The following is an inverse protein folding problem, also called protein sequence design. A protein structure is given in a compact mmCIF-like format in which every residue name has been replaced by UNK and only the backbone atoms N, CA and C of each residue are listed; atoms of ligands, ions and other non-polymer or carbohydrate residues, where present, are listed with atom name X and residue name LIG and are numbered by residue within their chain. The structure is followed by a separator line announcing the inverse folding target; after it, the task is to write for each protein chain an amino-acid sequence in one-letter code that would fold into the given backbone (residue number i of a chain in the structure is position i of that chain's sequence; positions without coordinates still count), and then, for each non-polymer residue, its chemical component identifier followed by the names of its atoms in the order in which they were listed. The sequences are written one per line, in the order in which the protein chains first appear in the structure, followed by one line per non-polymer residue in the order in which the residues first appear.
data_IF_126536324823
#
_entry.id   IF_126536324823
#
_cell.length_a   1.000
_cell.length_b   1.000
_cell.length_c   1.000
_cell.angle_alpha   90.00
_cell.angle_beta   90.00
_cell.angle_gamma   90.00
#
_symmetry.space_group_name_H-M   'P 1'
#
loop_
_entity.id
_entity.type
_entity.pdbx_description
1 polymer ?
#
# COMPACT_ATOMS: atom_id res chain seq x y z
N UNK A 1 0.75 11.15 10.07
CA UNK A 1 0.59 12.17 9.43
C UNK A 1 -0.58 12.39 9.40
N UNK A 2 -0.72 14.19 9.22
CA UNK A 2 -2.15 14.62 9.47
C UNK A 2 -3.15 14.78 8.43
N UNK A 3 -2.63 13.78 7.21
CA UNK A 3 -3.51 13.49 5.92
C UNK A 3 -1.97 12.23 5.58
N UNK A 4 -2.90 11.32 4.50
CA UNK A 4 -2.10 10.47 3.90
C UNK A 4 -2.24 9.48 4.70
N UNK A 5 -1.62 8.08 4.34
CA UNK A 5 -1.52 6.96 5.38
C UNK A 5 -1.41 6.89 7.04
N UNK A 6 -2.13 6.12 7.53
CA UNK A 6 -1.85 5.92 9.12
C UNK A 6 -1.14 5.43 9.22
N UNK A 7 0.14 5.03 8.79
CA UNK A 7 1.40 4.37 8.70
C UNK A 7 2.66 5.55 8.71
N UNK A 8 3.68 5.20 8.37
CA UNK A 8 4.94 5.48 8.21
C UNK A 8 5.08 6.72 9.07
N UNK A 9 5.72 5.85 10.44
CA UNK A 9 5.69 6.59 11.31
C UNK A 9 7.12 6.12 12.32
N UNK A 10 7.34 5.10 11.79
CA UNK A 10 8.84 4.62 11.98
C UNK A 10 9.99 4.47 11.07
N UNK A 11 9.45 4.82 10.22
CA UNK A 11 10.68 4.81 9.02
C UNK A 11 10.57 3.25 8.09
N UNK A 12 9.54 2.90 8.03
CA UNK A 12 9.86 1.13 7.44
C UNK A 12 8.85 0.97 6.66
N UNK A 13 8.09 2.48 5.74
CA UNK A 13 7.39 2.54 5.33
C UNK A 13 7.88 3.23 3.57
N UNK A 14 7.67 2.85 2.73
CA UNK A 14 7.61 4.36 1.53
C UNK A 14 6.36 4.09 0.70
N UNK A 15 6.03 4.81 0.30
CA UNK A 15 4.94 4.95 -1.10
C UNK A 15 5.75 5.18 -2.16
N UNK A 16 5.94 4.35 -3.65
CA UNK A 16 6.24 4.46 -4.86
C UNK A 16 5.13 4.73 -5.61
N UNK A 17 5.33 5.68 -6.59
CA UNK A 17 4.38 6.03 -7.75
C UNK A 17 4.18 4.78 -9.03
N UNK A 18 3.13 4.69 -9.27
CA UNK A 18 3.06 3.92 -10.78
C UNK A 18 3.30 5.12 -11.83
N UNK A 19 4.78 5.27 -11.59
CA UNK A 19 5.20 6.55 -12.81
C UNK A 19 6.56 6.33 -13.13
N UNK A 20 6.51 6.17 -14.28
CA UNK A 20 8.34 6.18 -14.46
C UNK A 20 8.75 7.07 -15.48
N UNK A 21 9.95 7.18 -15.26
CA UNK A 21 10.35 8.39 -15.47
C UNK A 21 11.58 8.11 -16.11
N UNK A 22 11.89 8.49 -17.27
CA UNK A 22 12.84 7.92 -18.33
C UNK A 22 14.40 8.23 -17.84
N UNK A 23 15.36 7.57 -17.88
CA UNK A 23 16.71 7.40 -17.38
C UNK A 23 17.42 9.12 -17.35
N UNK A 24 17.87 9.22 -16.72
CA UNK A 24 18.61 11.12 -16.48
C UNK A 24 17.42 12.07 -16.60
N UNK A 25 15.95 11.82 -16.81
CA UNK A 25 15.20 12.68 -15.99
C UNK A 25 14.92 12.69 -14.96
N UNK A 26 14.66 14.01 -13.87
CA UNK A 26 13.79 13.90 -13.28
C UNK A 26 12.60 14.49 -12.82
N UNK A 27 11.46 13.39 -12.48
CA UNK A 27 9.81 13.87 -12.07
C UNK A 27 9.99 15.41 -11.96
N UNK A 28 8.74 15.95 -12.89
CA UNK A 28 7.85 17.13 -12.29
C UNK A 28 7.85 17.06 -11.34
N UNK A 29 7.94 18.18 -10.08
CA UNK A 29 7.42 18.45 -8.60
C UNK A 29 5.54 18.79 -8.61
N UNK A 30 5.51 19.49 -9.96
CA UNK A 30 3.71 19.21 -9.95
C UNK A 30 3.03 17.88 -10.65
N UNK A 31 3.77 16.67 -10.85
CA UNK A 31 3.70 15.78 -11.36
C UNK A 31 2.44 15.08 -9.83
N UNK A 32 0.76 15.02 -10.52
CA UNK A 32 0.42 13.97 -9.90
C UNK A 32 -0.02 12.83 -10.54
N UNK A 33 0.41 11.57 -10.51
CA UNK A 33 0.47 10.30 -11.11
C UNK A 33 -1.28 9.57 -11.07
N UNK A 34 -1.73 9.31 -12.50
CA UNK A 34 -3.10 8.91 -12.59
C UNK A 34 -3.14 7.70 -11.94
N UNK A 35 -4.53 7.48 -11.49
CA UNK A 35 -4.67 6.15 -10.95
C UNK A 35 -4.66 5.42 -12.25
N UNK A 36 -4.53 4.10 -11.61
CA UNK A 36 -4.31 2.93 -12.59
C UNK A 36 -5.90 1.90 -12.89
N UNK A 37 -6.47 2.54 -12.00
CA UNK A 37 -7.92 1.46 -11.99
C UNK A 37 -9.20 2.23 -12.05
N UNK A 38 -9.71 1.84 -13.21
CA UNK A 38 -11.54 2.53 -13.31
C UNK A 38 -11.84 1.41 -12.15
N UNK A 39 -11.97 2.26 -10.78
CA UNK A 39 -12.56 2.20 -10.01
C UNK A 39 -14.14 1.27 -9.88
N UNK A 40 -14.99 2.21 -10.91
CA UNK A 40 -16.22 1.85 -11.37
C UNK A 40 -16.74 0.26 -12.06
N UNK A 41 -15.09 0.44 -12.96
CA UNK A 41 -15.51 -1.00 -14.16
C UNK A 41 -14.42 -2.16 -13.30
N UNK A 42 -14.00 -1.59 -11.79
CA UNK A 42 -13.15 -2.68 -11.58
C UNK A 42 -12.49 -3.02 -12.20
N UNK A 43 -11.92 -2.73 -13.18
CA UNK A 43 -10.74 -2.62 -14.34
C UNK A 43 -9.36 -1.60 -14.03
N UNK A 44 -8.47 -2.28 -14.73
CA UNK A 44 -7.39 -1.08 -15.37
C UNK A 44 -7.74 -0.18 -16.36
N UNK A 45 -7.36 1.41 -15.85
CA UNK A 45 -7.31 1.80 -16.88
C UNK A 45 -6.86 1.97 -18.19
N UNK A 46 -7.32 1.40 -19.14
CA UNK A 46 -6.50 0.79 -20.82
C UNK A 46 -5.39 1.70 -20.87
N UNK A 47 -4.25 0.71 -20.97
CA UNK A 47 -3.34 2.08 -21.46
C UNK A 47 -2.31 2.53 -20.70
N UNK A 48 -3.27 2.95 -19.36
CA UNK A 48 -1.74 3.40 -18.39
C UNK A 48 -0.93 2.39 -17.72
N UNK A 49 -0.95 1.38 -17.65
CA UNK A 49 -0.26 -0.18 -16.78
C UNK A 49 0.68 -0.22 -17.53
N UNK A 50 2.17 -0.63 -17.25
CA UNK A 50 3.25 -0.62 -17.76
C UNK A 50 3.67 -2.24 -17.33
N UNK A 51 4.85 -2.48 -17.99
CA UNK A 51 5.51 -3.60 -17.81
C UNK A 51 6.47 -3.42 -16.64
N UNK A 52 7.07 -1.84 -16.35
CA UNK A 52 7.75 -1.47 -15.73
C UNK A 52 7.38 -1.58 -13.93
N UNK A 53 5.93 -1.52 -13.92
CA UNK A 53 5.21 -1.59 -12.88
C UNK A 53 4.89 -2.75 -12.17
N UNK A 54 4.72 -3.80 -12.72
CA UNK A 54 4.81 -5.10 -12.40
C UNK A 54 6.12 -5.08 -12.16
N UNK A 55 7.22 -5.19 -12.49
CA UNK A 55 8.41 -5.62 -12.39
C UNK A 55 8.87 -4.53 -11.31
N UNK A 56 9.13 -3.78 -10.88
CA UNK A 56 9.26 -2.63 -9.73
C UNK A 56 8.31 -3.03 -8.85
N UNK A 57 7.39 -3.86 -8.64
CA UNK A 57 6.45 -4.60 -7.78
C UNK A 57 6.90 -5.73 -7.07
N UNK A 58 7.56 -7.06 -8.54
CA UNK A 58 8.01 -7.85 -8.12
C UNK A 58 9.86 -7.92 -7.79
N UNK A 59 10.17 -6.79 -7.56
CA UNK A 59 11.93 -6.65 -7.33
C UNK A 59 11.24 -6.27 -5.71
N UNK A 60 10.03 -5.71 -5.76
CA UNK A 60 10.54 -5.18 -3.97
C UNK A 60 9.46 -5.77 -3.26
N UNK A 61 8.84 -7.22 -3.94
CA UNK A 61 8.24 -8.23 -3.04
C UNK A 61 9.01 -9.30 -2.72
N UNK A 62 9.67 -9.48 -3.49
CA UNK A 62 11.00 -10.35 -3.64
C UNK A 62 12.07 -9.77 -2.92
N UNK A 63 11.98 -8.80 -2.58
CA UNK A 63 13.40 -8.22 -1.26
C UNK A 63 13.22 -8.66 -0.19
N UNK A 64 14.53 -9.56 0.29
CA UNK A 64 14.79 -10.29 1.45
C UNK A 64 13.44 -9.30 2.45
N UNK A 65 13.63 -8.13 2.58
CA UNK A 65 13.82 -6.88 4.11
C UNK A 65 12.31 -7.19 3.88
N UNK A 66 11.57 -7.05 2.32
CA UNK A 66 10.01 -6.40 2.47
C UNK A 66 9.25 -7.40 3.32
N UNK A 67 8.64 -6.47 4.32
CA UNK A 67 7.78 -7.54 5.37
C UNK A 67 5.92 -7.61 4.23
N UNK A 68 5.37 -6.59 3.86
CA UNK A 68 4.54 -6.60 2.70
C UNK A 68 4.36 -5.20 1.85
N UNK A 69 3.20 -5.39 0.76
CA UNK A 69 3.42 -4.45 0.35
C UNK A 69 1.69 -4.33 -0.22
N UNK A 70 1.14 -2.89 0.17
CA UNK A 70 -0.20 -2.84 -0.54
C UNK A 70 -0.21 -1.85 -1.73
N UNK A 71 -1.80 -2.34 -2.55
CA UNK A 71 -2.08 -2.16 -3.72
C UNK A 71 -3.34 -1.98 -3.72
N UNK A 72 -3.83 -1.43 -5.04
CA UNK A 72 -5.31 -1.28 -5.11
C UNK A 72 -5.74 -2.75 -5.46
N UNK A 73 -7.05 -3.18 -5.14
CA UNK A 73 -7.63 -4.80 -5.32
C UNK A 73 -7.76 -5.20 -6.71
N UNK A 74 -7.60 -4.19 -7.73
CA UNK A 74 -8.46 -3.98 -9.16
C UNK A 74 -6.98 -4.30 -9.46
N UNK A 75 -5.45 -3.90 -8.90
CA UNK A 75 -4.24 -4.39 -9.60
C UNK A 75 -4.05 -5.44 -9.23
N UNK A 76 -3.96 -5.90 -7.95
CA UNK A 76 -3.61 -7.47 -7.22
C UNK A 76 -4.05 -8.69 -8.46
N UNK A 77 -5.99 -8.25 -8.61
CA UNK A 77 -6.38 -8.97 -9.38
C UNK A 77 -5.84 -9.12 -10.38
N UNK A 78 -5.33 -7.90 -11.52
CA UNK A 78 -4.85 -8.00 -12.79
C UNK A 78 -3.44 -9.00 -12.73
N UNK A 79 -2.64 -8.80 -11.58
CA UNK A 79 -1.60 -9.74 -11.67
C UNK A 79 -1.73 -11.11 -11.46
N UNK A 80 -2.85 -11.81 -10.28
CA UNK A 80 -3.11 -12.93 -10.26
C UNK A 80 -3.68 -13.36 -11.91
N UNK A 81 -4.30 -12.68 -12.45
CA UNK A 81 -5.06 -13.17 -13.97
C UNK A 81 -4.13 -13.39 -14.72
N UNK A 82 -2.49 -12.47 -14.83
CA UNK A 82 -1.59 -12.50 -15.89
C UNK A 82 -0.92 -13.21 -15.76
N UNK A 83 -0.22 -13.43 -13.86
CA UNK A 83 1.31 -13.75 -13.85
C UNK A 83 0.53 -15.70 -14.13
N UNK A 84 2.24 -15.92 -14.42
CA UNK A 84 2.24 -17.78 -14.63
C UNK A 84 2.48 -18.43 -13.50
N UNK A 85 3.64 -17.45 -12.42
CA UNK A 85 3.99 -18.03 -11.14
C UNK A 85 3.41 -16.75 -10.05
N UNK A 86 2.67 -17.30 -9.39
CA UNK A 86 1.76 -15.99 -8.10
C UNK A 86 2.52 -15.84 -6.94
N UNK A 87 3.13 -16.99 -6.87
CA UNK A 87 4.55 -17.52 -5.27
C UNK A 87 4.95 -15.64 -4.87
N UNK A 88 4.87 -15.24 -5.54
CA UNK A 88 5.82 -14.14 -5.32
C UNK A 88 4.58 -12.50 -5.19
N UNK A 89 3.41 -13.04 -5.38
CA UNK A 89 2.26 -12.31 -5.08
C UNK A 89 2.28 -12.13 -3.82
N UNK A 90 2.27 -13.39 -2.63
CA UNK A 90 2.35 -13.38 -1.01
C UNK A 90 1.71 -12.40 -0.48
N UNK A 91 3.43 -11.91 -0.67
CA UNK A 91 3.73 -10.11 -0.17
C UNK A 91 2.70 -9.08 -0.36
N UNK A 92 2.27 -9.18 -1.69
CA UNK A 92 0.99 -8.28 -2.20
C UNK A 92 -0.40 -8.61 -1.25
N UNK A 93 -0.77 -7.48 -1.05
CA UNK A 93 -1.97 -7.27 0.11
C UNK A 93 -3.27 -6.44 -0.46
N UNK A 94 -4.39 -6.53 -0.95
CA UNK A 94 -5.28 -5.57 -1.63
C UNK A 94 -5.85 -4.47 -0.61
N UNK A 95 -5.30 -2.96 -0.84
CA UNK A 95 -6.38 -2.22 0.44
C UNK A 95 -6.50 -1.09 -1.17
N UNK A 96 -7.83 -0.64 -0.09
CA UNK A 96 -8.73 0.78 -1.09
C UNK A 96 -7.66 2.19 -0.95
N UNK A 97 -7.86 2.83 -2.25
CA UNK A 97 -6.76 3.49 -2.85
C UNK A 97 -5.99 2.77 -3.26
N UNK A 98 -4.06 3.45 -3.35
CA UNK A 98 -3.14 2.56 -3.76
C UNK A 98 -3.43 2.24 -4.99
N UNK A 99 -4.29 2.68 -6.02
CA UNK A 99 -4.12 2.81 -7.74
C UNK A 99 -3.58 4.10 -8.14
N UNK A 100 -2.92 5.05 -7.85
CA UNK A 100 -1.48 5.74 -8.52
C UNK A 100 -0.47 4.69 -7.69
N UNK A 101 -0.22 4.38 -6.61
CA UNK A 101 1.30 4.10 -5.91
C UNK A 101 1.10 2.56 -4.99
N UNK A 102 1.56 2.22 -5.18
CA UNK A 102 1.89 1.13 -3.63
C UNK A 102 2.72 1.26 -2.56
N UNK A 103 2.52 0.86 -1.91
CA UNK A 103 2.99 0.73 -0.13
C UNK A 103 3.68 -0.08 0.25
N UNK A 104 5.00 -0.19 0.03
CA UNK A 104 5.92 -0.95 0.70
C UNK A 104 6.16 -0.97 2.51
N UNK A 105 6.22 -1.87 2.77
CA UNK A 105 6.76 -1.92 4.29
C UNK A 105 7.42 -2.83 4.89
N UNK A 106 8.48 -2.57 5.30
CA UNK A 106 9.61 -3.20 5.20
C UNK A 106 9.83 -3.89 7.19
N UNK A 107 10.72 -5.41 7.06
CA UNK A 107 10.62 -5.83 8.39
C UNK A 107 11.33 -4.89 9.22
N UNK A 108 11.10 -4.93 10.73
CA UNK A 108 11.84 -4.46 12.12
C UNK A 108 13.14 -5.26 11.68
N UNK A 109 14.33 -3.87 11.61
CA UNK A 109 15.77 -4.04 11.65
C UNK A 109 15.97 -5.37 12.45
N UNK A 110 17.17 -5.82 12.95
CA UNK A 110 17.40 -6.79 13.53
C UNK A 110 18.33 -5.64 14.60
N UNK A 111 18.07 -5.72 16.04
CA UNK A 111 18.85 -4.91 17.15
C UNK A 111 17.67 -3.46 17.23
N UNK A 112 16.53 -3.74 16.78
CA UNK A 112 15.29 -3.03 17.38
C UNK A 112 14.25 -3.28 18.22
N UNK A 113 14.59 -3.81 19.28
CA UNK A 113 13.75 -4.65 20.36
C UNK A 113 12.04 -4.27 20.46
N UNK A 114 12.02 -2.67 20.21
CA UNK A 114 10.88 -2.10 20.49
C UNK A 114 10.00 -1.83 18.84
N UNK A 115 10.86 -2.49 17.71
CA UNK A 115 9.99 -2.36 16.66
C UNK A 115 8.84 -3.68 16.72
N UNK A 116 7.96 -3.33 16.73
CA UNK A 116 6.47 -4.60 16.46
C UNK A 116 6.07 -4.77 15.17
N UNK A 117 6.35 -6.46 15.21
CA UNK A 117 5.98 -6.55 13.66
C UNK A 117 4.85 -6.66 13.07
N UNK A 118 4.23 -6.76 12.10
CA UNK A 118 2.38 -7.05 12.35
C UNK A 118 2.22 -8.93 11.95
N UNK A 119 1.40 -9.00 12.35
CA UNK A 119 0.73 -10.85 12.21
C UNK A 119 1.41 -11.41 10.91
N UNK A 120 2.09 -12.41 10.81
CA UNK A 120 2.03 -13.02 9.64
C UNK A 120 1.40 -12.69 8.52
N UNK A 121 1.51 -12.80 7.41
CA UNK A 121 0.48 -12.49 5.94
C UNK A 121 -0.28 -14.62 6.01
N UNK A 122 -1.29 -14.22 5.68
CA UNK A 122 -1.94 -16.23 5.40
C UNK A 122 -1.20 -16.73 4.50
N UNK A 123 -1.60 -17.85 4.38
CA UNK A 123 -0.71 -18.85 3.66
C UNK A 123 -0.98 -18.41 2.38
N UNK A 124 -0.48 -19.54 1.21
CA UNK A 124 -0.88 -18.67 -0.10
C UNK A 124 -0.55 -17.43 -1.07
N UNK A 125 -1.30 -17.37 -2.20
CA UNK A 125 -0.66 -15.85 -2.84
C UNK A 125 -2.04 -14.89 -2.88
N UNK A 126 -2.90 -15.41 -2.12
CA UNK A 126 -3.94 -14.20 -2.01
C UNK A 126 -5.02 -13.74 -3.30
N UNK A 127 -5.11 -15.09 -4.49
CA UNK A 127 -5.48 -15.10 -5.41
C UNK A 127 -6.84 -16.22 -5.90
N UNK A 128 -7.70 -15.30 -4.41
CA UNK A 128 -8.73 -16.09 -4.28
C UNK A 128 -9.77 -15.35 -4.53
N UNK A 129 -11.24 -16.12 -4.01
CA UNK A 129 -12.65 -15.26 -3.89
C UNK A 129 -12.53 -14.33 -3.19
N UNK A 130 -11.92 -13.71 -2.31
CA UNK A 130 -12.20 -12.48 -1.35
C UNK A 130 -11.26 -11.44 -2.21
N UNK A 131 -10.31 -11.72 -2.68
CA UNK A 131 -9.88 -10.77 -3.72
C UNK A 131 -11.12 -10.04 -4.52
N UNK A 132 -11.08 -10.69 -5.34
CA UNK A 132 -11.83 -10.51 -6.39
C UNK A 132 -13.39 -9.99 -5.91
N UNK A 133 -13.84 -10.66 -4.57
CA UNK A 133 -15.37 -10.14 -3.94
C UNK A 133 -14.81 -8.36 -2.87
N UNK A 134 -13.43 -8.32 -3.31
CA UNK A 134 -12.67 -6.98 -3.03
C UNK A 134 -13.36 -5.92 -4.17
N UNK A 135 -13.22 -6.44 -5.22
CA UNK A 135 -12.82 -5.44 -6.31
C UNK A 135 -14.28 -5.32 -6.69
N UNK A 136 -15.43 -6.21 -6.43
CA UNK A 136 -16.44 -5.88 -6.34
C UNK A 136 -17.57 -5.10 -5.63
N UNK A 137 -16.83 -5.54 -4.44
CA UNK A 137 -17.46 -4.39 -3.17
C UNK A 137 -17.02 -2.63 -3.58
N UNK A 138 -15.52 -2.74 -4.21
CA UNK A 138 -14.97 -1.30 -4.36
C UNK A 138 -16.09 -1.07 -5.30
N UNK A 139 -16.15 -1.68 -6.42
CA UNK A 139 -17.25 -1.16 -7.62
C UNK A 139 -18.70 -0.78 -7.26
N UNK A 140 -19.57 -1.43 -6.22
CA UNK A 140 -20.26 -0.97 -5.58
C UNK A 140 -20.37 -0.39 -4.75
N UNK A 141 -19.51 -0.03 -4.15
CA UNK A 141 -19.55 1.44 -3.06
C UNK A 141 -19.29 2.77 -4.13
N UNK A 142 -18.92 2.63 -5.23
CA UNK A 142 -18.63 3.78 -6.33
C UNK A 142 -20.12 4.17 -6.98
N UNK A 143 -20.93 2.50 -7.30
CA UNK A 143 -22.02 2.81 -8.35
C UNK A 143 -23.43 3.19 -7.42
N UNK A 144 -23.39 2.36 -6.30
CA UNK A 144 -24.50 2.70 -5.75
C UNK A 144 -23.41 3.44 -4.11
N UNK A 145 -23.70 4.27 -4.13
CA UNK A 145 -23.20 5.20 -2.82
C UNK A 145 -24.08 5.28 -1.63
N UNK A 146 -23.91 4.49 -0.48
CA UNK A 146 -24.62 4.79 0.64
C UNK A 146 -24.63 5.98 1.47
N UNK A 147 -25.89 6.80 2.14
CA UNK A 147 -25.82 7.83 2.92
C UNK A 147 -24.73 7.72 3.61
N UNK A 148 -23.92 8.87 3.68
CA UNK A 148 -23.16 9.20 4.66
C UNK A 148 -23.48 8.69 6.47
N UNK A 149 -22.73 7.74 7.11
CA UNK A 149 -23.26 7.86 8.15
C UNK A 149 -22.67 8.59 9.35
N UNK A 150 -22.71 9.17 10.37
CA UNK A 150 -22.22 9.83 11.57
C UNK A 150 -20.80 9.43 11.49
N UNK A 151 -19.84 9.83 11.50
CA UNK A 151 -18.45 9.38 11.99
C UNK A 151 -18.61 8.93 13.17
N UNK A 152 -17.89 8.02 13.63
CA UNK A 152 -17.92 6.94 14.95
C UNK A 152 -16.32 8.03 14.77
N UNK A 153 -16.51 8.42 16.53
CA UNK A 153 -15.20 8.73 17.17
C UNK A 153 -14.09 7.77 16.73
N UNK A 154 -12.79 8.25 16.74
CA UNK A 154 -11.98 7.44 16.06
C UNK A 154 -11.18 7.25 17.65
N UNK A 155 -10.74 5.76 17.75
CA UNK A 155 -9.77 5.68 18.47
C UNK A 155 -8.78 6.58 18.81
N UNK A 156 -7.85 6.76 20.04
CA UNK A 156 -6.78 7.99 20.60
C UNK A 156 -6.12 7.18 20.20
N UNK A 157 -4.89 7.48 19.16
CA UNK A 157 -3.82 6.11 19.61
C UNK A 157 -2.50 7.05 20.18
N UNK A 158 -2.54 6.16 21.24
CA UNK A 158 -1.12 6.58 22.36
C UNK A 158 0.03 5.92 21.55
N UNK A 159 1.02 7.10 21.59
CA UNK A 159 2.10 6.60 20.68
C UNK A 159 3.13 6.00 22.05
N UNK A 160 4.17 4.96 22.01
CA UNK A 160 5.06 4.27 22.65
C UNK A 160 5.65 5.58 23.83
N UNK A 161 6.04 4.87 25.07
CA UNK A 161 6.51 5.72 25.79
C UNK A 161 8.03 6.01 25.55
N UNK A 162 8.64 5.60 24.40
CA UNK A 162 10.01 6.03 24.28
C UNK A 162 9.64 7.31 23.13
N UNK A 163 8.57 7.33 21.97
CA UNK A 163 8.61 8.28 21.14
C UNK A 163 7.85 9.28 22.16
N UNK A 164 7.03 9.14 23.35
CA UNK A 164 7.10 10.46 24.07
C UNK A 164 8.00 10.99 24.63
N UNK A 165 9.02 10.24 25.40
CA UNK A 165 10.00 10.55 25.77
C UNK A 165 10.75 11.94 25.14
N UNK A 166 10.83 11.90 23.69
CA UNK A 166 11.15 12.57 22.69
C UNK A 166 11.08 14.22 22.66
N UNK A 167 9.44 13.96 23.26
CA UNK A 167 8.81 15.36 23.08
C UNK A 167 8.84 16.49 24.38
N UNK A 168 9.34 15.68 25.20
CA UNK A 168 9.57 16.13 26.80
C UNK A 168 10.55 17.33 26.28
N UNK A 169 10.37 18.97 26.90
CA UNK A 169 11.57 19.52 26.66
C UNK A 169 12.83 19.72 27.35
N UNK A 170 13.75 20.00 26.25
CA UNK A 170 15.24 19.47 26.68
C UNK A 170 15.56 20.65 27.99
N UNK A 171 15.33 19.83 29.19
CA UNK A 171 15.99 20.27 30.24
C UNK A 171 17.45 21.07 29.92
N UNK A 172 17.77 22.06 29.66
CA UNK A 172 19.19 22.82 29.48
C UNK A 172 19.68 22.91 30.90
N UNK A 173 20.78 22.80 31.45
CA UNK A 173 21.92 22.75 32.24
C UNK A 173 21.43 24.02 32.65
#
# INVERSE_FOLDING_TARGET
MPFGHSSHQNGLDVDIWFYAVPAGSQPDKEVEPPSMVDGAAGTLVPGLWQAAYRDALYAAATFPETNRIFVNPVIKAHLCDTESDTRWLHKIRPWIGHDSHFHVRLNCPPGSPECVTQAAIPPGDGCDADLYKWVADQSDAILNPKPPKPPKPKPIKTPPETCTALLAPERRP
#
